data_IF_416738463528
#
_entry.id   IF_416738463528
#
_cell.length_a   1.000
_cell.length_b   1.000
_cell.length_c   1.000
_cell.angle_alpha   90.00
_cell.angle_beta   90.00
_cell.angle_gamma   90.00
#
_symmetry.space_group_name_H-M   'P 1'
#
loop_
_entity.id
_entity.type
_entity.pdbx_description
1 polymer ?
#
# COMPACT_ATOMS: atom_id res chain seq x y z
N UNK A 1 5.77 -0.85 5.62
CA UNK A 1 5.19 -0.03 5.30
C UNK A 1 3.80 0.17 6.07
N UNK A 2 3.10 0.90 6.37
CA UNK A 2 2.43 1.37 7.17
C UNK A 2 1.11 1.85 6.50
N UNK A 3 0.10 0.49 6.41
CA UNK A 3 -1.13 1.84 5.15
C UNK A 3 -2.22 1.32 6.13
N UNK A 4 -3.12 2.49 6.36
CA UNK A 4 -4.31 1.95 6.78
C UNK A 4 -5.59 1.13 5.61
N UNK A 5 -5.76 0.38 5.38
CA UNK A 5 -7.40 -0.17 4.83
C UNK A 5 -8.59 -0.14 5.35
N UNK A 6 -9.40 0.47 4.72
CA UNK A 6 -11.21 0.10 5.48
C UNK A 6 -11.34 -0.88 4.81
N UNK A 7 -11.93 -1.76 5.37
CA UNK A 7 -12.76 -2.99 4.99
C UNK A 7 -12.30 -4.26 4.77
N UNK A 8 -12.57 -5.61 4.07
CA UNK A 8 -11.90 -6.83 3.59
C UNK A 8 -11.63 -6.24 2.22
N UNK A 9 -11.42 -7.29 1.50
CA UNK A 9 -11.32 -7.17 -0.37
C UNK A 9 -9.01 -6.59 -0.75
N UNK A 10 -9.43 -7.07 -1.77
CA UNK A 10 -7.91 -6.83 -2.29
C UNK A 10 -7.96 -5.26 -2.38
N UNK A 11 -6.35 -4.74 -2.24
CA UNK A 11 -5.93 -3.72 -2.50
C UNK A 11 -5.58 -3.07 -3.99
N UNK A 12 -6.40 -2.52 -4.86
CA UNK A 12 -6.61 -2.05 -5.93
C UNK A 12 -5.84 -0.93 -6.03
N UNK A 13 -5.88 0.17 -4.77
CA UNK A 13 -5.05 1.58 -4.55
C UNK A 13 -4.96 1.67 -3.38
N UNK A 14 -3.04 2.57 -3.09
CA UNK A 14 -2.88 3.10 -1.89
C UNK A 14 -3.04 4.74 -2.35
N UNK A 15 -3.69 5.30 -1.82
CA UNK A 15 -3.78 6.43 -1.07
C UNK A 15 -3.09 7.01 -0.41
N UNK A 16 -1.91 8.05 -0.74
CA UNK A 16 -0.97 8.88 -0.21
C UNK A 16 -1.02 9.30 0.75
N UNK A 17 -2.23 9.81 1.34
CA UNK A 17 -2.51 10.42 2.64
C UNK A 17 -2.59 9.20 3.64
N UNK A 18 -2.67 7.96 2.91
CA UNK A 18 -2.93 6.78 4.22
C UNK A 18 -2.32 6.16 4.32
N UNK A 19 -0.73 6.42 3.93
CA UNK A 19 0.12 5.63 4.08
C UNK A 19 1.38 6.33 5.59
N UNK A 20 0.55 5.73 6.41
CA UNK A 20 1.12 6.32 7.84
C UNK A 20 3.14 6.35 8.06
N UNK A 21 3.80 5.17 7.30
CA UNK A 21 5.31 4.70 7.16
C UNK A 21 5.72 4.20 6.07
N UNK A 22 6.79 4.64 5.16
CA UNK A 22 7.09 6.14 5.08
C UNK A 22 6.42 6.97 4.46
N UNK A 23 6.50 8.40 4.76
CA UNK A 23 5.74 9.39 4.44
C UNK A 23 5.94 9.31 2.34
N UNK A 24 5.37 8.97 1.36
CA UNK A 24 5.27 9.04 0.23
C UNK A 24 5.34 10.22 -0.57
N UNK A 25 6.07 10.70 -1.05
CA UNK A 25 5.75 12.02 -2.42
C UNK A 25 4.68 11.62 -3.72
N UNK A 26 4.76 10.58 -3.77
CA UNK A 26 4.04 10.28 -4.71
C UNK A 26 4.57 10.56 -6.23
N UNK A 27 5.70 10.69 -6.69
CA UNK A 27 6.30 11.09 -7.33
C UNK A 27 7.01 10.08 -8.55
N UNK A 28 7.86 8.74 -7.93
CA UNK A 28 8.08 7.89 -8.69
C UNK A 28 6.63 6.55 -8.34
N UNK A 29 7.12 5.62 -9.24
CA UNK A 29 6.35 4.47 -9.52
C UNK A 29 6.70 4.02 -7.84
N UNK A 30 5.77 2.87 -7.55
CA UNK A 30 5.84 2.38 -6.01
C UNK A 30 6.72 0.72 -6.60
N UNK A 31 7.92 1.20 -6.09
CA UNK A 31 8.41 -0.13 -6.06
C UNK A 31 9.10 -1.18 -5.06
N UNK A 32 9.05 -1.87 -4.79
CA UNK A 32 9.64 -2.86 -3.98
C UNK A 32 11.33 -2.89 -3.91
N UNK A 33 11.74 -2.74 -2.68
CA UNK A 33 13.05 -2.42 -2.24
C UNK A 33 13.73 -3.32 -2.34
N UNK A 34 13.19 -4.59 -2.08
CA UNK A 34 13.41 -5.93 -2.02
C UNK A 34 13.62 -6.84 -3.22
N UNK A 35 13.11 -6.81 -4.09
CA UNK A 35 13.28 -7.26 -5.66
C UNK A 35 12.98 -6.97 -6.30
N UNK A 36 12.81 -5.55 -6.01
CA UNK A 36 13.14 -3.82 -7.54
C UNK A 36 12.06 -4.01 -8.10
N UNK A 37 10.86 -5.20 -8.21
CA UNK A 37 9.46 -5.60 -9.15
C UNK A 37 8.68 -3.57 -8.38
N UNK A 38 8.49 -3.26 -9.81
CA UNK A 38 7.63 -2.58 -9.44
C UNK A 38 5.67 -2.89 -9.40
N UNK A 39 5.59 -2.49 -8.22
CA UNK A 39 4.15 -2.86 -7.65
C UNK A 39 2.76 -2.06 -8.10
N UNK A 40 3.22 -0.82 -8.65
CA UNK A 40 2.32 0.20 -9.04
C UNK A 40 2.48 1.14 -9.37
N UNK A 41 1.83 2.43 -10.23
CA UNK A 41 2.21 3.67 -10.61
C UNK A 41 1.46 4.52 -10.02
N UNK A 42 1.84 5.61 -10.02
CA UNK A 42 1.26 7.02 -9.21
C UNK A 42 0.13 7.21 -10.05
N UNK A 43 -0.82 7.94 -9.76
CA UNK A 43 -2.26 8.08 -10.68
C UNK A 43 -2.61 9.53 -9.41
N UNK A 44 -3.61 10.00 -9.91
CA UNK A 44 -4.50 10.89 -9.46
C UNK A 44 -5.82 10.41 -9.47
N UNK A 45 -6.44 9.76 -8.20
CA UNK A 45 -7.98 9.35 -8.78
C UNK A 45 -8.61 10.16 -9.17
N UNK A 46 -8.99 10.72 -10.19
CA UNK A 46 -9.98 11.95 -10.86
C UNK A 46 -11.26 12.19 -9.74
N UNK A 47 -12.21 11.21 -9.43
CA UNK A 47 -13.32 10.92 -8.58
C UNK A 47 -13.25 11.87 -6.86
N UNK A 48 -11.94 11.72 -6.43
CA UNK A 48 -11.41 11.99 -5.44
C UNK A 48 -10.78 13.12 -5.46
N UNK A 49 -9.80 13.58 -6.38
CA UNK A 49 -8.50 14.27 -6.74
C UNK A 49 -7.69 13.75 -5.57
N UNK A 50 -7.15 12.65 -5.61
CA UNK A 50 -6.07 12.36 -4.51
C UNK A 50 -5.38 11.68 -5.68
N UNK A 51 -4.29 12.18 -5.07
CA UNK A 51 -2.70 11.19 -5.03
C UNK A 51 -3.18 9.96 -4.72
N UNK A 52 -2.66 8.52 -5.49
CA UNK A 52 -2.35 7.19 -4.99
C UNK A 52 -1.77 6.53 -5.75
N UNK A 53 -1.10 5.71 -5.49
CA UNK A 53 -0.44 4.53 -6.61
C UNK A 53 -1.73 3.29 -6.95
N UNK A 54 -1.47 3.28 -8.17
CA UNK A 54 -2.74 1.79 -8.61
C UNK A 54 -1.76 0.58 -8.92
N UNK A 55 -1.92 0.26 -8.06
CA UNK A 55 -1.54 -1.51 -7.78
C UNK A 55 -1.78 -1.88 -9.06
N UNK A 56 -0.54 -2.50 -9.26
CA UNK A 56 -1.13 -3.95 -10.21
C UNK A 56 -1.82 -5.20 -9.69
N UNK A 57 -2.61 -5.60 -10.11
CA UNK A 57 -3.34 -6.87 -9.72
C UNK A 57 -2.16 -8.18 -9.49
N UNK A 58 -2.58 -8.66 -8.07
CA UNK A 58 -1.68 -9.48 -7.43
C UNK A 58 -0.56 -9.07 -7.10
N UNK A 59 -0.05 -7.74 -7.26
CA UNK A 59 1.16 -7.37 -6.62
C UNK A 59 1.26 -7.43 -5.68
N UNK A 60 0.29 -6.63 -4.63
CA UNK A 60 -0.03 -6.76 -3.13
C UNK A 60 -0.86 -7.38 -2.68
N UNK A 61 -0.43 -8.13 -1.75
CA UNK A 61 -1.69 -9.08 -0.91
C UNK A 61 -1.40 -8.83 0.77
N UNK A 62 -3.04 -8.11 1.41
CA UNK A 62 -2.51 -8.26 2.71
C UNK A 62 -2.35 -9.70 2.95
N UNK A 63 -1.94 -10.04 4.67
CA UNK A 63 -2.44 -11.34 5.11
C UNK A 63 -2.99 -10.79 6.08
N UNK A 64 -4.19 -11.22 6.69
CA UNK A 64 -4.54 -10.97 7.83
C UNK A 64 -3.97 -11.76 8.55
N UNK A 65 -3.31 -10.81 9.83
CA UNK A 65 -2.83 -12.05 10.86
C UNK A 65 -4.19 -11.90 12.12
N UNK A 66 -4.45 -12.86 12.19
CA UNK A 66 -5.72 -13.64 13.31
C UNK A 66 -5.33 -12.53 14.39
N UNK A 67 -5.96 -11.81 15.67
CA UNK A 67 -5.87 -11.40 16.51
C UNK A 67 -5.25 -11.94 17.61
N UNK A 68 -4.92 -13.17 17.81
CA UNK A 68 -4.71 -14.14 18.75
C UNK A 68 -3.07 -14.27 18.59
N UNK A 69 -2.50 -14.27 17.63
CA UNK A 69 -0.92 -13.94 17.60
C UNK A 69 -0.29 -13.15 17.04
N UNK A 70 -0.27 -11.91 17.69
CA UNK A 70 0.13 -10.56 18.06
C UNK A 70 0.86 -10.98 18.99
N UNK A 71 1.57 -11.93 19.08
CA UNK A 71 2.90 -11.64 20.56
C UNK A 71 3.99 -11.17 19.41
N UNK A 72 5.12 -10.31 20.06
CA UNK A 72 6.39 -10.30 19.57
C UNK A 72 6.64 -9.91 17.73
N UNK A 73 6.46 -8.91 17.19
CA UNK A 73 7.65 -8.60 15.95
C UNK A 73 7.97 -7.50 16.58
N UNK A 74 9.26 -8.21 17.42
CA UNK A 74 10.73 -6.83 17.54
C UNK A 74 11.65 -7.22 15.89
N UNK A 75 11.72 -6.18 16.22
CA UNK A 75 12.67 -5.49 14.69
C UNK A 75 14.52 -5.83 15.26
#
# INVERSE_FOLDING_TARGET
MIYQKDGPGVLKRLYLDRIATPQLQGKTNFVCKKCKTILGIVVVYRKEKRAAYRLFAGAVTKKVLNPGIAKDIRF
#
